data_IF_101728464398
#
_entry.id   IF_101728464398
#
_cell.length_a   1.000
_cell.length_b   1.000
_cell.length_c   1.000
_cell.angle_alpha   90.00
_cell.angle_beta   90.00
_cell.angle_gamma   90.00
#
_symmetry.space_group_name_H-M   'P 1'
#
loop_
_entity.id
_entity.type
_entity.pdbx_description
1 polymer ?
#
# COMPACT_ATOMS: atom_id res chain seq x y z
N UNK A 1 6.74 -12.23 -32.79
CA UNK A 1 7.74 -13.69 -32.23
C UNK A 1 8.88 -12.95 -31.03
N UNK A 2 9.30 -11.91 -31.52
CA UNK A 2 10.90 -12.01 -30.43
C UNK A 2 10.21 -11.79 -29.47
N UNK A 3 8.39 -11.03 -28.82
CA UNK A 3 8.72 -10.88 -27.41
C UNK A 3 8.03 -12.38 -26.58
N UNK A 4 7.26 -13.28 -27.44
CA UNK A 4 7.28 -14.71 -27.34
C UNK A 4 8.10 -15.55 -26.78
N UNK A 5 9.04 -15.05 -27.45
CA UNK A 5 10.83 -16.01 -27.33
C UNK A 5 11.44 -15.59 -25.56
N UNK A 6 10.79 -14.32 -25.68
CA UNK A 6 11.45 -13.59 -24.56
C UNK A 6 10.80 -14.08 -23.12
N UNK A 7 9.30 -14.09 -23.13
CA UNK A 7 8.49 -14.84 -22.37
C UNK A 7 8.24 -16.40 -22.09
N UNK A 8 8.50 -16.82 -23.12
CA UNK A 8 8.50 -18.22 -23.40
C UNK A 8 10.01 -18.37 -22.45
N UNK A 9 11.05 -17.61 -22.29
CA UNK A 9 12.64 -17.65 -22.08
C UNK A 9 12.43 -17.69 -20.25
N UNK A 10 12.05 -16.64 -20.61
CA UNK A 10 11.82 -15.72 -18.99
C UNK A 10 10.80 -17.07 -17.87
N UNK A 11 9.98 -17.43 -18.26
CA UNK A 11 9.05 -18.41 -17.97
C UNK A 11 9.94 -19.43 -17.45
N UNK A 12 10.69 -20.46 -18.42
CA UNK A 12 11.52 -21.47 -18.33
C UNK A 12 12.56 -21.51 -17.13
N UNK A 13 12.85 -19.86 -16.75
CA UNK A 13 13.86 -19.55 -15.94
C UNK A 13 13.28 -19.60 -14.77
N UNK A 14 12.16 -19.17 -14.61
CA UNK A 14 11.33 -18.62 -13.22
C UNK A 14 11.35 -20.35 -12.96
N UNK A 15 10.86 -21.27 -13.97
CA UNK A 15 10.28 -23.03 -13.31
C UNK A 15 11.12 -23.38 -13.08
N UNK A 16 12.20 -22.95 -13.58
CA UNK A 16 13.74 -24.19 -13.73
C UNK A 16 14.09 -23.80 -11.62
N UNK A 17 14.53 -22.40 -11.79
CA UNK A 17 14.72 -21.76 -10.76
C UNK A 17 13.47 -22.62 -9.42
N UNK A 18 12.32 -22.36 -9.57
CA UNK A 18 11.48 -22.95 -8.69
C UNK A 18 11.53 -24.13 -8.76
N UNK A 19 12.38 -25.30 -9.12
CA UNK A 19 12.57 -26.51 -8.68
C UNK A 19 13.60 -26.69 -7.97
N UNK A 20 14.29 -25.81 -7.51
CA UNK A 20 15.19 -25.88 -6.32
C UNK A 20 14.89 -25.13 -5.07
N UNK A 21 14.24 -24.02 -5.30
CA UNK A 21 14.41 -23.08 -4.66
C UNK A 21 12.88 -22.24 -4.34
N UNK A 22 12.77 -22.08 -3.66
CA UNK A 22 11.31 -21.02 -3.16
C UNK A 22 11.15 -19.82 -3.60
N UNK A 23 10.90 -19.47 -4.64
CA UNK A 23 10.29 -17.99 -4.89
C UNK A 23 9.49 -17.40 -4.47
N UNK A 24 9.22 -16.11 -4.40
CA UNK A 24 8.15 -15.26 -4.31
C UNK A 24 8.25 -14.04 -5.34
N UNK A 25 7.20 -14.10 -6.29
CA UNK A 25 7.02 -13.15 -7.15
C UNK A 25 6.41 -12.18 -7.17
N UNK A 26 6.69 -11.09 -6.33
CA UNK A 26 5.55 -9.30 -5.93
C UNK A 26 5.23 -9.03 -7.44
N UNK A 27 4.36 -8.69 -7.28
CA UNK A 27 3.82 -7.22 -8.87
C UNK A 27 3.32 -6.15 -7.69
N UNK A 28 3.46 -4.89 -7.52
CA UNK A 28 2.43 -4.38 -7.28
C UNK A 28 1.84 -3.58 -8.42
N UNK A 29 0.37 -2.94 -7.66
CA UNK A 29 -0.39 -2.30 -8.93
C UNK A 29 -0.50 -2.73 -10.03
N UNK A 30 -0.59 -4.56 -10.16
CA UNK A 30 -0.70 -5.29 -11.02
C UNK A 30 -2.59 -4.00 -12.06
N UNK A 31 -3.37 -3.80 -11.83
CA UNK A 31 -3.97 -3.11 -12.31
C UNK A 31 -3.46 -2.31 -13.49
N UNK A 32 -2.53 -1.38 -13.21
CA UNK A 32 -1.63 -0.71 -13.76
C UNK A 32 -0.67 -1.30 -15.11
N UNK A 33 -0.47 -2.88 -15.23
CA UNK A 33 0.62 -3.65 -15.86
C UNK A 33 -0.11 -3.53 -17.24
N UNK A 34 0.42 -3.43 -18.54
CA UNK A 34 0.30 -3.93 -19.38
C UNK A 34 -0.27 -5.17 -20.21
N UNK A 35 -1.41 -5.46 -20.60
CA UNK A 35 -2.01 -6.60 -21.36
C UNK A 35 -1.18 -7.72 -21.28
N UNK A 36 0.30 -7.60 -22.36
CA UNK A 36 0.84 -8.41 -22.40
C UNK A 36 1.88 -8.82 -21.39
N UNK A 37 2.66 -8.49 -20.54
CA UNK A 37 3.01 -8.50 -19.25
C UNK A 37 1.87 -9.34 -18.32
N UNK A 38 0.72 -8.74 -18.45
CA UNK A 38 -0.72 -9.36 -17.18
C UNK A 38 -0.67 -10.32 -17.72
N UNK A 39 -1.04 -10.92 -19.39
CA UNK A 39 -1.09 -12.44 -19.63
C UNK A 39 0.07 -13.21 -19.62
N UNK A 40 1.24 -12.67 -19.60
CA UNK A 40 2.28 -13.87 -19.44
C UNK A 40 2.18 -13.96 -17.85
N UNK A 41 2.20 -13.17 -16.70
CA UNK A 41 1.99 -13.63 -15.63
C UNK A 41 0.99 -14.68 -15.06
N UNK A 42 -0.21 -14.30 -15.79
CA UNK A 42 -1.52 -15.10 -15.86
C UNK A 42 -1.00 -16.62 -16.78
N UNK A 43 -0.73 -16.83 -17.35
CA UNK A 43 0.32 -18.17 -18.06
C UNK A 43 0.98 -18.32 -17.01
N UNK A 44 1.93 -17.79 -16.41
CA UNK A 44 3.16 -18.89 -15.09
C UNK A 44 2.12 -18.79 -14.17
N UNK A 45 1.28 -18.00 -13.52
CA UNK A 45 0.53 -18.84 -12.39
C UNK A 45 -0.13 -19.89 -12.77
N UNK A 46 -0.50 -20.30 -13.75
CA UNK A 46 -1.04 -21.73 -14.18
C UNK A 46 0.13 -22.88 -13.92
N UNK A 47 1.00 -22.89 -13.88
CA UNK A 47 2.04 -23.29 -13.91
C UNK A 47 3.10 -23.74 -12.17
N UNK A 48 2.27 -22.83 -11.45
CA UNK A 48 2.75 -22.70 -9.93
C UNK A 48 2.44 -23.83 -9.50
N UNK A 49 1.61 -24.28 -9.68
CA UNK A 49 0.72 -25.45 -8.82
C UNK A 49 1.55 -26.63 -8.20
N UNK A 50 2.83 -27.38 -9.23
CA UNK A 50 3.59 -27.95 -9.00
C UNK A 50 5.11 -27.51 -8.80
N UNK A 51 4.81 -26.42 -8.43
CA UNK A 51 6.87 -25.43 -8.16
C UNK A 51 6.48 -24.83 -7.24
N UNK A 52 7.75 -24.77 -6.45
CA UNK A 52 8.01 -24.05 -5.27
C UNK A 52 7.92 -22.29 -5.82
N UNK A 53 7.21 -22.18 -6.14
CA UNK A 53 6.68 -20.35 -6.78
C UNK A 53 5.67 -19.79 -6.02
N UNK A 54 5.38 -18.84 -5.66
CA UNK A 54 4.37 -18.23 -4.73
C UNK A 54 4.45 -16.64 -6.03
N UNK A 55 3.10 -16.46 -6.69
CA UNK A 55 3.12 -15.23 -6.70
C UNK A 55 1.94 -14.30 -6.20
N UNK A 56 2.29 -12.93 -5.84
CA UNK A 56 1.65 -12.25 -4.97
C UNK A 56 1.45 -10.93 -5.76
N UNK A 57 0.25 -10.86 -5.96
CA UNK A 57 -0.05 -9.12 -7.01
C UNK A 57 -0.90 -8.51 -5.85
N UNK A 58 -0.53 -7.30 -6.02
CA UNK A 58 -1.58 -6.05 -5.70
C UNK A 58 -2.57 -5.49 -6.81
N UNK A 59 -3.42 -5.17 -6.20
CA UNK A 59 -4.61 -4.65 -7.03
C UNK A 59 -5.09 -3.67 -6.65
N UNK A 60 -5.44 -2.57 -6.93
CA UNK A 60 -6.58 -1.65 -6.65
C UNK A 60 -8.13 -1.76 -7.37
N UNK A 61 -8.68 -2.65 -6.29
CA UNK A 61 -10.30 -2.58 -7.08
C UNK A 61 -11.30 -1.46 -7.49
N UNK A 62 -11.05 -0.39 -6.82
CA UNK A 62 -12.04 0.54 -7.50
C UNK A 62 -11.88 1.27 -8.34
N UNK A 63 -10.31 1.23 -8.90
CA UNK A 63 -9.68 1.70 -10.42
C UNK A 63 -9.99 0.46 -11.48
N UNK A 64 -10.79 -0.25 -11.08
CA UNK A 64 -11.55 -1.60 -12.27
C UNK A 64 -10.60 -1.84 -12.95
N UNK A 65 -9.91 -2.72 -12.21
CA UNK A 65 -8.88 -3.30 -13.13
C UNK A 65 -9.24 -4.54 -14.59
N UNK A 66 -9.03 -4.29 -15.74
CA UNK A 66 -9.15 -4.31 -16.71
C UNK A 66 -9.88 -5.77 -16.91
N UNK A 67 -9.94 -6.35 -18.12
CA UNK A 67 -9.88 -7.66 -18.55
C UNK A 67 -8.95 -8.48 -18.48
N UNK A 68 -7.56 -8.28 -17.94
CA UNK A 68 -6.37 -9.40 -17.96
C UNK A 68 -6.33 -9.12 -15.86
N UNK A 69 -6.87 -8.75 -15.01
CA UNK A 69 -7.01 -8.42 -13.77
C UNK A 69 -8.30 -9.69 -13.42
N UNK A 70 -9.06 -9.38 -14.29
CA UNK A 70 -10.19 -10.71 -13.95
C UNK A 70 -9.92 -11.92 -14.26
N UNK A 71 -9.02 -11.70 -15.50
CA UNK A 71 -8.32 -13.52 -16.30
C UNK A 71 -7.06 -13.61 -15.06
N UNK A 72 -7.01 -12.83 -14.36
CA UNK A 72 -5.50 -13.29 -13.17
C UNK A 72 -6.29 -14.06 -11.45
N UNK A 73 -7.48 -13.13 -11.64
CA UNK A 73 -7.96 -13.53 -10.25
C UNK A 73 -9.00 -14.81 -10.83
N UNK A 74 -9.56 -15.42 -12.12
CA UNK A 74 -9.60 -16.86 -12.01
C UNK A 74 -8.53 -18.02 -11.37
N UNK A 75 -7.62 -17.12 -11.58
CA UNK A 75 -6.78 -18.71 -11.32
C UNK A 75 -6.00 -18.02 -9.87
N UNK A 76 -5.85 -17.28 -9.21
CA UNK A 76 -5.25 -16.84 -7.19
C UNK A 76 -6.63 -16.56 -6.78
N UNK A 77 -5.82 -16.90 -5.41
CA UNK A 77 -6.79 -16.87 -4.43
C UNK A 77 -6.70 -15.20 -3.84
N UNK A 78 -8.21 -14.37 -3.84
CA UNK A 78 -8.60 -13.13 -3.26
C UNK A 78 -8.78 -12.77 -1.87
N UNK A 79 -7.32 -12.39 -1.47
CA UNK A 79 -7.47 -11.70 0.03
C UNK A 79 -7.93 -10.24 -0.22
N UNK A 80 -9.23 -9.82 0.48
CA UNK A 80 -9.59 -8.48 0.38
C UNK A 80 -8.81 -7.69 1.28
N UNK A 81 -8.33 -6.90 1.62
CA UNK A 81 -7.81 -5.89 2.87
C UNK A 81 -9.03 -4.96 3.10
N UNK A 82 -9.25 -5.37 4.27
CA UNK A 82 -10.60 -4.29 5.04
C UNK A 82 -9.80 -2.82 5.08
N UNK A 83 -11.11 -1.69 5.14
CA UNK A 83 -10.25 -0.67 6.27
C UNK A 83 -9.77 -0.84 7.45
N UNK A 84 -8.77 -0.14 7.92
CA UNK A 84 -8.55 -0.77 9.18
C UNK A 84 -9.30 0.30 10.50
N UNK A 85 -9.94 -0.82 11.65
CA UNK A 85 -10.79 -0.22 12.19
C UNK A 85 -9.88 1.16 13.30
N UNK A 86 -10.76 1.40 13.64
CA UNK A 86 -10.07 3.01 15.05
C UNK A 86 -9.08 2.01 15.71
N UNK A 87 -9.24 1.25 16.12
CA UNK A 87 -7.86 0.38 17.61
C UNK A 87 -6.86 -0.17 16.61
N UNK A 88 -7.05 -0.34 15.44
CA UNK A 88 -5.77 -0.69 14.49
C UNK A 88 -5.15 0.14 14.10
N UNK A 89 -5.61 1.13 13.97
CA UNK A 89 -5.16 2.62 13.22
C UNK A 89 -4.58 3.45 14.81
N UNK A 90 -4.88 3.25 15.78
CA UNK A 90 -3.97 3.40 16.96
C UNK A 90 -3.34 2.90 17.70
N UNK A 91 -3.29 1.32 17.34
CA UNK A 91 -2.10 0.61 17.49
C UNK A 91 -0.67 0.51 16.41
N UNK A 92 -1.33 1.36 15.10
CA UNK A 92 -0.44 1.46 13.60
C UNK A 92 0.05 3.25 14.52
N UNK A 93 -0.46 3.82 15.08
CA UNK A 93 -0.11 5.01 15.32
C UNK A 93 1.00 5.22 16.73
N UNK A 94 0.42 4.24 17.90
CA UNK A 94 1.37 4.01 18.74
C UNK A 94 3.13 3.30 18.24
N UNK A 95 2.70 2.39 17.09
CA UNK A 95 3.88 1.76 17.03
C UNK A 95 4.86 3.01 16.22
N UNK A 96 4.40 4.34 15.85
CA UNK A 96 5.45 5.05 15.23
C UNK A 96 5.45 6.42 16.45
N UNK A 97 4.46 6.49 17.26
CA UNK A 97 5.18 7.45 18.36
C UNK A 97 5.24 7.01 19.82
N UNK A 98 5.53 6.06 19.96
CA UNK A 98 5.26 4.96 21.29
C UNK A 98 4.06 5.32 22.36
N UNK A 99 4.61 5.49 23.37
CA UNK A 99 3.90 6.33 24.52
C UNK A 99 3.68 7.55 24.50
N UNK A 100 3.23 8.14 23.38
CA UNK A 100 3.21 9.72 24.02
C UNK A 100 2.35 10.15 24.40
N UNK A 101 1.94 11.05 25.31
CA UNK A 101 1.28 12.11 25.70
C UNK A 101 0.12 12.54 24.81
N UNK A 102 -1.35 12.36 25.15
CA UNK A 102 -2.20 12.90 23.97
C UNK A 102 -2.07 11.73 22.69
N UNK A 103 -1.35 10.71 22.59
CA UNK A 103 -1.38 9.58 21.20
C UNK A 103 -3.14 9.11 21.02
N UNK A 104 -3.91 8.74 22.09
CA UNK A 104 -5.18 8.11 21.90
C UNK A 104 -6.23 9.10 21.54
N UNK A 105 -5.80 10.67 21.43
CA UNK A 105 -6.98 11.99 20.66
C UNK A 105 -6.42 11.80 19.82
N UNK A 106 -5.32 11.81 19.29
CA UNK A 106 -4.55 11.93 18.08
C UNK A 106 -5.07 10.70 17.29
N UNK A 107 -5.18 9.52 17.38
CA UNK A 107 -5.50 8.46 16.87
C UNK A 107 -7.16 8.45 16.52
N UNK A 108 -7.58 8.94 17.43
CA UNK A 108 -9.66 9.59 17.37
C UNK A 108 -9.57 10.22 16.12
N UNK A 109 -8.67 11.10 15.93
CA UNK A 109 -8.76 12.33 15.09
C UNK A 109 -8.75 12.04 13.83
N UNK A 110 -7.66 10.91 13.73
CA UNK A 110 -6.91 10.32 12.40
C UNK A 110 -7.82 9.45 11.87
N UNK A 111 -8.29 8.48 12.85
CA UNK A 111 -9.22 7.72 12.29
C UNK A 111 -10.78 8.05 11.61
N UNK A 112 -10.82 9.24 12.43
CA UNK A 112 -12.13 10.05 12.04
C UNK A 112 -11.57 10.10 10.48
N UNK A 113 -10.61 10.65 9.99
CA UNK A 113 -10.61 11.41 8.49
C UNK A 113 -10.05 10.64 7.72
N UNK A 114 -9.35 9.42 7.69
CA UNK A 114 -9.02 8.64 7.35
C UNK A 114 -9.25 7.22 7.03
N UNK A 115 -10.36 7.56 7.08
CA UNK A 115 -11.52 6.44 7.05
C UNK A 115 -11.14 4.70 6.84
N UNK A 116 -10.03 4.75 7.84
CA UNK A 116 -9.40 3.61 7.69
C UNK A 116 -8.28 3.22 7.12
N UNK A 117 -8.11 4.32 5.84
CA UNK A 117 -6.58 3.76 5.14
C UNK A 117 -5.54 4.46 5.91
N UNK A 118 -4.47 3.50 6.30
CA UNK A 118 -3.07 3.34 6.19
C UNK A 118 -2.51 4.51 6.00
N UNK A 119 -2.77 4.79 5.02
CA UNK A 119 -1.61 5.35 3.68
C UNK A 119 -2.08 6.72 4.38
N UNK A 120 -3.23 7.50 4.29
CA UNK A 120 -4.36 8.55 4.35
C UNK A 120 -3.95 8.86 5.70
N UNK A 121 -3.92 8.20 6.62
CA UNK A 121 -3.35 8.15 8.36
C UNK A 121 -2.52 8.46 8.56
N UNK A 122 -0.89 8.46 7.59
CA UNK A 122 0.27 8.53 7.75
C UNK A 122 0.29 10.20 6.92
N UNK A 123 -0.43 10.13 5.68
CA UNK A 123 -0.26 11.45 5.21
C UNK A 123 -0.48 12.92 6.15
N UNK A 124 -1.61 12.30 6.71
CA UNK A 124 -2.34 13.09 7.51
C UNK A 124 -1.18 13.62 8.78
N UNK A 125 -1.05 12.85 9.77
CA UNK A 125 0.67 12.76 10.76
C UNK A 125 1.44 13.26 9.96
N UNK A 126 2.02 13.49 8.83
CA UNK A 126 3.38 14.28 7.85
C UNK A 126 2.45 15.50 8.18
N UNK A 127 1.71 15.77 7.57
CA UNK A 127 1.22 17.02 7.73
C UNK A 127 0.59 17.98 8.87
N UNK A 128 0.57 16.96 10.12
CA UNK A 128 1.05 17.82 10.83
C UNK A 128 2.44 17.95 11.74
N UNK A 129 3.02 17.12 11.08
CA UNK A 129 4.45 17.15 11.71
C UNK A 129 4.71 18.46 10.66
N UNK A 130 4.27 18.71 9.62
CA UNK A 130 5.09 19.63 8.82
C UNK A 130 4.40 20.84 9.19
N UNK A 131 3.75 21.20 9.67
CA UNK A 131 2.65 21.68 10.64
C UNK A 131 3.62 22.29 11.51
N UNK A 132 4.53 21.61 12.27
CA UNK A 132 5.14 21.66 14.06
C UNK A 132 4.30 21.33 14.54
N UNK A 133 2.97 21.24 14.67
CA UNK A 133 2.35 20.77 15.56
C UNK A 133 2.45 19.29 16.37
N UNK A 134 2.99 19.01 15.50
CA UNK A 134 3.53 17.32 16.29
C UNK A 134 5.03 17.36 16.10
N UNK A 135 5.86 17.28 17.11
CA UNK A 135 7.35 17.80 17.37
C UNK A 135 8.02 16.19 18.02
N UNK A 136 9.16 16.33 17.36
CA UNK A 136 10.27 15.60 18.10
C UNK A 136 11.48 15.91 19.17
N UNK A 137 11.15 16.08 20.11
CA UNK A 137 12.04 16.45 21.25
C UNK A 137 12.81 15.96 22.40
N UNK A 138 13.74 15.79 22.20
CA UNK A 138 14.39 14.96 24.00
C UNK A 138 14.16 13.16 23.71
N UNK A 139 14.20 12.99 22.68
CA UNK A 139 13.80 11.74 22.25
C UNK A 139 12.06 11.24 22.64
N UNK A 140 11.46 12.17 22.46
CA UNK A 140 10.17 11.57 22.68
C UNK A 140 8.80 12.95 21.60
N UNK A 141 8.19 11.91 21.14
CA UNK A 141 7.15 12.80 20.69
C UNK A 141 6.16 13.79 21.52
N UNK A 142 5.90 15.07 21.36
CA UNK A 142 5.10 16.38 21.95
C UNK A 142 4.10 16.02 20.87
N UNK A 143 2.75 15.88 21.36
CA UNK A 143 1.31 15.88 20.80
C UNK A 143 0.81 16.58 21.61
N UNK A 144 -0.02 18.05 20.76
CA UNK A 144 -1.02 18.83 22.02
C UNK A 144 -2.18 17.86 22.02
N UNK A 145 -3.05 18.40 23.21
CA UNK A 145 -3.60 18.04 23.91
C UNK A 145 -4.98 18.61 23.14
N UNK A 146 -5.00 19.01 21.98
CA UNK A 146 -6.21 18.83 21.10
C UNK A 146 -5.63 19.28 19.86
N UNK A 147 -6.38 19.24 18.44
CA UNK A 147 -6.10 19.67 17.13
C UNK A 147 -7.77 19.98 16.67
N UNK A 148 -7.27 21.16 16.45
CA UNK A 148 -8.21 22.05 15.50
C UNK A 148 -8.59 21.39 14.37
N UNK A 149 -10.32 21.79 14.07
CA UNK A 149 -10.72 20.97 12.81
C UNK A 149 -9.47 21.65 11.83
N UNK A 150 -9.13 23.20 11.77
CA UNK A 150 -8.71 24.22 10.86
C UNK A 150 -7.35 23.73 11.16
N UNK A 151 -6.66 23.03 11.43
CA UNK A 151 -5.44 22.32 11.64
C UNK A 151 -5.06 21.12 10.75
N UNK A 152 -6.74 20.58 10.52
CA UNK A 152 -6.77 18.71 9.58
C UNK A 152 -6.88 19.90 8.03
N UNK A 153 -6.51 19.05 7.52
CA UNK A 153 -6.80 19.39 5.68
C UNK A 153 -8.26 18.60 5.89
N UNK A 154 -9.18 19.06 4.62
CA UNK A 154 -10.53 18.46 4.80
C UNK A 154 -10.76 17.12 4.13
N UNK A 155 -9.26 17.15 2.98
CA UNK A 155 -9.54 16.01 1.98
C UNK A 155 -7.80 15.43 1.94
N UNK A 156 -7.90 13.96 1.61
CA UNK A 156 -6.62 13.85 1.12
C UNK A 156 -6.10 15.20 -0.25
N UNK A 157 -6.87 15.07 -0.60
CA UNK A 157 -6.26 16.27 -2.13
C UNK A 157 -5.92 17.33 -1.51
N UNK A 158 -6.10 18.12 -0.23
CA UNK A 158 -5.70 18.83 0.71
C UNK A 158 -4.31 18.96 1.27
N UNK A 159 -4.00 17.39 1.45
CA UNK A 159 -2.76 16.93 2.29
C UNK A 159 -1.58 16.77 0.91
N UNK A 160 -2.14 16.70 -0.49
CA UNK A 160 -1.65 16.45 -1.54
C UNK A 160 -1.24 18.05 -2.11
N UNK A 161 -2.00 18.68 -2.07
CA UNK A 161 -1.58 20.44 -3.07
C UNK A 161 -0.48 20.70 -1.23
N UNK A 162 -1.04 20.78 -0.66
CA UNK A 162 -0.31 21.28 0.81
C UNK A 162 1.18 20.65 0.65
N UNK A 163 1.46 19.21 0.88
CA UNK A 163 2.48 18.80 -0.27
C UNK A 163 3.56 19.02 -1.45
N UNK A 164 2.69 19.70 -2.57
CA UNK A 164 3.15 19.88 -4.11
C UNK A 164 3.65 21.24 -3.22
N UNK A 165 2.83 22.27 -2.64
CA UNK A 165 2.94 23.51 -2.58
C UNK A 165 4.76 23.46 -1.90
N UNK A 166 5.25 22.31 -1.23
CA UNK A 166 6.55 22.29 -0.25
C UNK A 166 7.75 21.76 -1.49
N UNK A 167 7.19 21.54 -2.35
CA UNK A 167 8.54 20.85 -3.39
C UNK A 167 9.65 22.09 -3.80
N UNK A 168 11.12 22.25 -3.85
CA UNK A 168 11.69 23.26 -4.46
C UNK A 168 11.24 23.18 -6.34
N UNK A 169 11.48 24.15 -6.64
CA UNK A 169 11.29 24.58 -7.90
C UNK A 169 12.40 24.10 -8.63
#
# INVERSE_FOLDING_TARGET
EARMRVQAALSGWFLELAREHCLVLQVDDFHASDPTSAAWLTSLLRETRSRKLLIVVTSNIAQGGGTHVQGFRRHADLLRLAPLGARELANMLQSVFGEALHLPRLADVVAQRAEGSPGQALDLVEHLVAQGLLQYSEGTWLLPPSIGERELPLDTEGVLRARLARLPA
#
